data_IF_127780047797
#
_entry.id   IF_127780047797
#
_cell.length_a   1.000
_cell.length_b   1.000
_cell.length_c   1.000
_cell.angle_alpha   90.00
_cell.angle_beta   90.00
_cell.angle_gamma   90.00
#
_symmetry.space_group_name_H-M   'P 1'
#
loop_
_entity.id
_entity.type
_entity.pdbx_description
1 polymer ?
#
# COMPACT_ATOMS: atom_id res chain seq x y z
N UNK A 1 -26.20 4.61 -11.12
CA UNK A 1 -25.08 5.45 -11.49
C UNK A 1 -23.80 5.83 -11.38
N UNK A 2 -23.10 5.55 -12.12
CA UNK A 2 -21.83 5.33 -11.77
C UNK A 2 -21.53 6.94 -12.10
N UNK A 3 -20.88 7.32 -10.65
CA UNK A 3 -20.64 9.02 -10.67
C UNK A 3 -19.10 9.00 -11.87
N UNK A 4 -19.48 9.92 -12.53
CA UNK A 4 -19.38 10.51 -13.35
C UNK A 4 -18.08 11.12 -13.12
N UNK A 5 -16.48 10.72 -12.97
CA UNK A 5 -15.51 11.16 -12.64
C UNK A 5 -15.59 13.23 -13.48
N UNK A 6 -15.85 13.72 -13.13
CA UNK A 6 -15.89 14.92 -13.24
C UNK A 6 -14.51 15.92 -13.12
N UNK A 7 -13.80 15.72 -14.47
CA UNK A 7 -12.58 16.21 -14.46
C UNK A 7 -12.98 17.64 -15.44
N UNK A 8 -11.24 18.71 -15.22
CA UNK A 8 -11.84 20.15 -15.78
C UNK A 8 -11.71 19.41 -17.34
N UNK A 9 -12.34 20.13 -18.32
CA UNK A 9 -12.63 20.21 -19.53
C UNK A 9 -11.27 20.02 -20.29
N UNK A 10 -10.21 20.12 -20.00
CA UNK A 10 -9.31 20.14 -20.52
C UNK A 10 -7.82 19.43 -20.14
N UNK A 11 -7.96 18.31 -19.10
CA UNK A 11 -7.03 17.51 -18.94
C UNK A 11 -7.37 16.21 -19.79
N UNK A 12 -6.70 15.62 -20.46
CA UNK A 12 -6.48 14.41 -20.98
C UNK A 12 -6.09 13.41 -19.96
N UNK A 13 -6.53 12.08 -20.22
CA UNK A 13 -5.71 11.20 -19.07
C UNK A 13 -4.61 10.48 -20.18
N UNK A 14 -4.05 9.50 -19.34
CA UNK A 14 -3.30 9.01 -20.26
C UNK A 14 -2.96 7.51 -19.06
N UNK A 15 -2.94 6.22 -19.54
CA UNK A 15 -2.57 5.24 -18.99
C UNK A 15 -1.15 4.86 -19.10
N UNK A 16 -0.69 5.12 -17.46
CA UNK A 16 0.63 4.73 -17.27
C UNK A 16 1.28 3.44 -17.25
N UNK A 17 0.52 2.88 -16.93
CA UNK A 17 0.93 1.48 -16.80
C UNK A 17 -0.42 0.95 -16.51
N UNK A 18 -0.41 -0.94 -17.13
CA UNK A 18 -1.41 -1.43 -16.27
C UNK A 18 -0.83 -3.32 -15.97
N UNK A 19 -1.06 -4.02 -15.35
CA UNK A 19 -0.55 -4.89 -14.73
C UNK A 19 -1.75 -5.81 -14.35
N UNK A 20 -1.55 -7.36 -14.45
CA UNK A 20 -2.70 -8.50 -14.16
C UNK A 20 -1.76 -9.54 -13.45
N UNK A 21 -2.79 -10.29 -12.65
CA UNK A 21 -2.50 -11.74 -11.92
C UNK A 21 -4.10 -12.35 -11.57
N UNK A 22 -3.96 -12.99 -12.08
CA UNK A 22 -5.37 -13.48 -12.35
C UNK A 22 -6.35 -12.97 -12.04
N UNK A 23 -7.02 -12.93 -11.24
CA UNK A 23 -8.43 -12.16 -10.36
C UNK A 23 -7.66 -10.83 -10.61
N UNK A 24 -6.73 -9.93 -10.17
CA UNK A 24 -6.23 -9.07 -9.93
C UNK A 24 -5.87 -8.45 -10.81
N UNK A 25 -6.25 -6.74 -11.19
CA UNK A 25 -5.68 -6.06 -12.47
C UNK A 25 -5.75 -4.36 -11.37
N UNK A 26 -4.23 -3.71 -11.88
CA UNK A 26 -3.95 -2.74 -12.03
C UNK A 26 -4.01 -1.75 -13.37
N UNK A 27 -4.42 -0.55 -13.17
CA UNK A 27 -4.81 0.04 -13.82
C UNK A 27 -4.08 1.95 -13.28
N UNK A 28 -2.64 2.27 -13.63
CA UNK A 28 -2.20 3.34 -12.94
C UNK A 28 -2.64 4.72 -14.38
N UNK A 29 -3.40 5.50 -13.98
CA UNK A 29 -4.08 6.61 -15.17
C UNK A 29 -3.48 7.72 -14.50
N UNK A 30 -2.99 8.65 -15.25
CA UNK A 30 -2.47 9.80 -14.75
C UNK A 30 -2.76 11.05 -16.21
N UNK A 31 -3.11 12.40 -15.58
CA UNK A 31 -3.33 13.69 -16.73
C UNK A 31 -1.94 13.66 -17.94
N UNK A 32 -2.60 13.80 -18.63
CA UNK A 32 -1.75 14.07 -19.68
C UNK A 32 -0.42 14.90 -19.21
N UNK A 33 -0.80 15.98 -18.83
CA UNK A 33 0.47 17.41 -18.66
C UNK A 33 1.16 16.73 -17.43
N UNK A 34 1.08 15.53 -16.68
CA UNK A 34 1.95 14.94 -15.82
C UNK A 34 2.91 13.55 -16.22
N UNK A 35 2.71 13.43 -17.74
CA UNK A 35 3.11 12.09 -18.06
C UNK A 35 4.86 12.42 -17.88
N UNK A 36 4.92 13.58 -18.46
CA UNK A 36 6.66 13.84 -18.87
C UNK A 36 7.41 13.96 -17.15
N UNK A 37 6.44 14.31 -16.23
CA UNK A 37 7.08 14.16 -14.83
C UNK A 37 7.44 12.98 -14.14
N UNK A 38 6.94 11.53 -15.15
CA UNK A 38 6.81 10.19 -14.68
C UNK A 38 7.91 9.85 -14.87
N UNK A 39 8.91 8.51 -14.37
CA UNK A 39 10.04 8.33 -14.64
C UNK A 39 10.05 6.70 -14.01
N UNK A 40 10.69 5.97 -14.86
CA UNK A 40 11.13 4.44 -13.91
C UNK A 40 9.42 3.81 -13.56
N UNK A 41 8.62 3.68 -14.21
CA UNK A 41 7.40 3.01 -14.15
C UNK A 41 8.11 1.51 -14.26
N UNK A 42 7.34 1.06 -13.71
CA UNK A 42 7.50 -0.68 -13.43
C UNK A 42 6.35 -1.66 -12.94
N UNK A 43 6.41 -2.96 -12.76
CA UNK A 43 5.78 -3.55 -12.10
C UNK A 43 6.08 -4.83 -11.73
N UNK A 44 5.68 -5.80 -10.77
CA UNK A 44 5.88 -7.04 -10.96
C UNK A 44 4.43 -7.43 -9.67
N UNK A 45 4.62 -9.15 -9.74
CA UNK A 45 3.64 -9.83 -9.31
C UNK A 45 3.89 -10.77 -8.43
N UNK A 46 3.52 -10.56 -7.03
CA UNK A 46 3.91 -11.45 -5.83
C UNK A 46 2.52 -12.52 -5.86
N UNK A 47 2.86 -13.96 -6.30
CA UNK A 47 2.19 -14.91 -5.36
C UNK A 47 1.88 -15.64 -4.38
N UNK A 48 0.85 -15.77 -3.75
CA UNK A 48 0.96 -16.49 -2.46
C UNK A 48 0.20 -17.48 -1.86
N UNK A 49 -0.76 -17.47 -3.72
CA UNK A 49 -1.74 -18.85 -3.10
C UNK A 49 -1.06 -20.48 -3.54
N UNK A 50 -1.36 -21.19 -2.37
CA UNK A 50 -0.21 -22.43 -2.24
C UNK A 50 0.92 -22.22 -2.37
N UNK A 51 1.19 -21.60 -1.21
CA UNK A 51 2.54 -21.56 -0.86
C UNK A 51 3.34 -20.96 -2.09
N UNK A 52 2.85 -19.60 -3.03
CA UNK A 52 3.06 -18.94 -4.22
C UNK A 52 3.12 -19.87 -5.54
N UNK A 53 2.29 -21.06 -5.68
CA UNK A 53 2.52 -21.72 -6.79
C UNK A 53 1.27 -21.16 -7.82
N UNK A 54 -0.03 -20.91 -7.22
CA UNK A 54 -0.77 -19.97 -7.69
C UNK A 54 -1.29 -18.95 -7.64
N UNK A 55 -1.28 -18.26 -8.32
CA UNK A 55 -1.85 -16.44 -9.15
C UNK A 55 -2.93 -16.42 -8.29
N UNK A 56 -3.73 -17.17 -7.69
CA UNK A 56 -5.23 -16.95 -7.20
C UNK A 56 -5.25 -15.82 -6.41
N UNK A 57 -4.26 -16.06 -5.32
CA UNK A 57 -3.53 -14.63 -4.48
C UNK A 57 -2.60 -14.32 -4.57
N UNK A 58 -2.44 -13.31 -3.88
CA UNK A 58 -1.18 -12.74 -3.71
C UNK A 58 -1.34 -11.51 -4.35
N UNK A 59 -0.36 -9.89 -4.66
CA UNK A 59 -0.41 -8.84 -5.05
C UNK A 59 0.33 -8.55 -6.45
N UNK A 60 -0.16 -6.71 -6.52
CA UNK A 60 0.62 -6.17 -7.81
C UNK A 60 1.22 -5.40 -7.19
N UNK A 61 1.77 -5.19 -7.69
CA UNK A 61 2.89 -4.05 -7.02
C UNK A 61 3.51 -3.11 -8.40
N UNK A 62 2.69 -1.50 -8.13
CA UNK A 62 3.13 -0.64 -8.91
C UNK A 62 3.90 0.19 -8.86
N UNK A 63 4.69 0.85 -9.54
CA UNK A 63 5.73 2.04 -8.94
C UNK A 63 6.16 2.94 -10.10
N UNK A 64 6.14 4.01 -9.68
CA UNK A 64 6.67 5.31 -10.35
C UNK A 64 7.64 6.26 -9.37
N UNK A 65 8.23 7.19 -10.10
CA UNK A 65 8.93 8.23 -9.53
C UNK A 65 7.96 9.80 -10.26
N UNK A 66 7.46 10.21 -9.23
CA UNK A 66 6.80 11.49 -9.74
C UNK A 66 7.59 12.78 -9.08
N UNK A 67 8.09 13.40 -10.32
CA UNK A 67 9.73 14.61 -10.04
C UNK A 67 10.11 13.67 -9.74
N UNK A 68 10.66 13.77 -7.67
CA UNK A 68 11.69 12.87 -7.26
C UNK A 68 11.22 12.42 -5.54
N UNK A 69 9.81 12.19 -6.18
CA UNK A 69 9.23 11.23 -5.37
C UNK A 69 8.76 9.93 -6.21
N UNK A 70 9.08 8.92 -5.06
CA UNK A 70 8.92 7.57 -5.50
C UNK A 70 7.77 6.92 -4.34
N UNK A 71 6.67 6.47 -5.28
CA UNK A 71 5.47 5.79 -5.25
C UNK A 71 5.20 4.21 -5.55
N UNK A 72 4.81 3.51 -4.80
CA UNK A 72 4.50 2.26 -4.57
C UNK A 72 3.19 1.97 -4.40
N UNK A 73 2.12 1.00 -5.49
CA UNK A 73 0.85 0.98 -5.56
C UNK A 73 1.37 -0.83 -5.19
N UNK A 74 0.11 -1.37 -4.20
CA UNK A 74 0.27 -2.52 -3.49
C UNK A 74 -1.25 -2.84 -3.98
N UNK A 75 -1.77 -3.82 -4.91
CA UNK A 75 -3.14 -4.39 -4.96
C UNK A 75 -3.21 -6.07 -4.47
N UNK A 76 -3.52 -5.85 -3.28
CA UNK A 76 -4.04 -7.03 -3.08
C UNK A 76 -4.85 -7.82 -3.13
N UNK A 77 -5.20 -9.06 -3.07
CA UNK A 77 -5.82 -10.15 -2.81
C UNK A 77 -5.63 -11.38 -1.60
N UNK A 78 -5.49 -10.85 -0.73
CA UNK A 78 -5.20 -12.11 0.49
C UNK A 78 -5.81 -12.87 0.67
N UNK A 79 -5.12 -14.23 1.66
CA UNK A 79 -6.11 -15.61 1.96
C UNK A 79 -7.42 -15.47 2.47
N UNK A 80 -8.32 -16.30 1.99
CA UNK A 80 -9.87 -16.09 2.27
C UNK A 80 -10.10 -17.21 3.70
N UNK A 81 -11.01 -16.96 4.24
CA UNK A 81 -11.17 -17.37 5.46
C UNK A 81 -11.44 -16.74 6.64
N UNK A 82 -12.61 -16.92 7.76
CA UNK A 82 -12.60 -16.36 9.18
C UNK A 82 -11.37 -16.52 10.04
N UNK A 83 -10.54 -17.61 9.98
CA UNK A 83 -9.78 -17.81 11.21
C UNK A 83 -8.65 -18.25 10.26
N UNK A 84 -8.41 -17.56 9.16
CA UNK A 84 -7.04 -17.73 8.00
C UNK A 84 -6.67 -16.19 8.51
N UNK A 85 -6.23 -16.05 9.99
CA UNK A 85 -5.23 -14.47 10.31
C UNK A 85 -3.80 -14.49 9.96
N UNK A 86 -3.52 -15.60 10.40
CA UNK A 86 -2.11 -16.29 10.14
C UNK A 86 -1.55 -16.46 9.11
N UNK A 87 -2.40 -17.06 8.18
CA UNK A 87 -2.07 -17.12 6.64
C UNK A 87 -1.91 -15.86 6.15
N UNK A 88 -2.87 -14.50 6.06
CA UNK A 88 -2.95 -13.50 5.47
C UNK A 88 -1.70 -12.39 5.93
N UNK A 89 -1.60 -12.85 7.64
CA UNK A 89 -0.03 -12.26 8.03
C UNK A 89 1.21 -12.37 6.86
N UNK A 90 1.52 -13.78 6.73
CA UNK A 90 2.24 -14.54 5.99
C UNK A 90 2.77 -13.95 4.70
N UNK A 91 1.31 -13.77 3.81
CA UNK A 91 0.81 -13.17 2.96
C UNK A 91 1.73 -11.96 2.53
N UNK A 92 1.07 -11.22 3.35
CA UNK A 92 1.61 -9.65 3.60
C UNK A 92 3.14 -9.97 4.37
N UNK A 93 3.66 -10.49 4.63
CA UNK A 93 5.35 -10.53 4.89
C UNK A 93 5.97 -10.90 3.51
N UNK A 94 5.02 -11.72 2.68
CA UNK A 94 6.07 -12.34 1.57
C UNK A 94 5.97 -11.17 0.77
N UNK A 95 4.76 -10.18 0.84
CA UNK A 95 4.28 -9.31 -0.11
C UNK A 95 5.49 -8.06 -0.12
N UNK A 96 5.76 -7.82 1.08
CA UNK A 96 6.56 -6.38 1.60
C UNK A 96 7.86 -6.93 1.32
N UNK A 97 8.42 -8.40 1.95
CA UNK A 97 9.52 -8.88 1.93
C UNK A 97 10.06 -8.80 0.29
N UNK A 98 9.30 -9.10 -0.81
CA UNK A 98 9.44 -9.43 -2.36
C UNK A 98 10.25 -8.24 -2.56
N UNK A 99 11.42 -8.45 -3.71
CA UNK A 99 11.80 -7.49 -4.07
C UNK A 99 12.07 -8.44 -5.73
N UNK A 100 12.05 -7.35 -6.65
CA UNK A 100 12.55 -7.51 -8.01
C UNK A 100 13.37 -6.80 -8.34
N UNK A 101 14.71 -7.52 -8.23
CA UNK A 101 16.10 -6.96 -9.01
C UNK A 101 16.18 -6.60 -10.90
N UNK A 102 15.59 -6.83 -11.44
CA UNK A 102 15.12 -6.24 -12.84
C UNK A 102 14.48 -4.14 -12.72
N UNK A 103 14.09 -4.33 -11.78
CA UNK A 103 13.81 -2.64 -11.35
C UNK A 103 14.66 -2.03 -10.43
N UNK A 104 15.97 -2.30 -10.41
CA UNK A 104 16.76 -1.29 -9.19
C UNK A 104 17.55 -0.21 -9.83
N UNK A 105 16.85 0.71 -9.30
CA UNK A 105 17.80 2.11 -9.71
C UNK A 105 18.49 2.81 -8.77
N UNK A 106 19.91 3.67 -8.88
CA UNK A 106 20.35 4.40 -7.97
C UNK A 106 19.66 5.77 -8.05
N UNK A 107 18.14 6.42 -8.61
CA UNK A 107 17.72 7.21 -8.48
C UNK A 107 17.88 7.91 -7.05
N UNK A 108 17.48 9.31 -6.67
CA UNK A 108 17.54 10.04 -5.78
C UNK A 108 16.21 9.91 -4.89
N UNK A 109 15.30 9.62 -5.81
CA UNK A 109 13.42 9.46 -5.27
C UNK A 109 13.60 8.40 -4.25
N UNK A 110 14.18 7.37 -4.11
CA UNK A 110 14.67 6.26 -3.66
C UNK A 110 14.68 6.32 -1.80
N UNK A 111 13.99 6.10 -1.01
CA UNK A 111 14.31 6.19 0.31
C UNK A 111 15.73 5.88 0.61
N UNK A 112 16.45 6.37 1.84
CA UNK A 112 17.41 6.33 2.30
C UNK A 112 18.70 5.81 1.21
N UNK A 113 19.08 6.03 0.17
CA UNK A 113 19.71 5.43 -0.93
C UNK A 113 19.42 3.76 -1.42
N UNK A 114 18.12 3.17 -0.86
CA UNK A 114 17.69 2.09 -1.51
C UNK A 114 17.78 2.09 -3.21
N UNK A 115 17.15 1.12 -3.49
CA UNK A 115 17.23 1.27 -5.16
C UNK A 115 16.33 0.84 -6.15
N UNK A 116 14.82 0.65 -4.66
CA UNK A 116 13.44 0.74 -5.92
C UNK A 116 13.28 -0.42 -5.90
N UNK A 117 13.84 -1.92 -5.62
CA UNK A 117 13.39 -2.95 -6.04
C UNK A 117 12.57 -3.59 -4.74
N UNK A 118 12.29 -3.31 -3.91
CA UNK A 118 11.45 -3.50 -2.72
C UNK A 118 10.41 -2.25 -2.82
N UNK A 119 8.67 -2.53 -2.05
CA UNK A 119 7.99 -1.94 -1.92
C UNK A 119 8.17 -0.86 -0.58
N UNK A 120 8.51 -1.30 0.34
CA UNK A 120 9.65 -0.06 1.34
C UNK A 120 10.52 0.88 1.06
N UNK A 121 11.24 0.67 -0.54
CA UNK A 121 12.18 1.69 -0.58
C UNK A 121 11.34 2.68 -1.50
N UNK A 122 10.47 2.51 -1.33
CA UNK A 122 9.33 4.12 -1.77
C UNK A 122 8.97 5.08 -0.67
N UNK A 123 9.13 6.21 -1.22
CA UNK A 123 8.26 6.99 -0.31
C UNK A 123 7.28 7.00 0.20
N UNK A 124 6.44 7.00 -0.63
CA UNK A 124 4.82 6.61 -0.07
C UNK A 124 4.50 5.33 -0.87
N UNK A 125 3.53 4.53 -0.31
CA UNK A 125 2.82 3.20 -0.26
C UNK A 125 1.56 3.70 -0.56
N UNK A 126 1.21 3.30 -1.01
CA UNK A 126 -0.66 2.57 -1.07
C UNK A 126 -0.65 1.33 -1.17
N UNK A 127 -1.61 0.91 -0.77
CA UNK A 127 -1.54 -0.54 -0.46
C UNK A 127 -3.21 -0.96 0.12
N UNK A 128 -3.96 -1.57 -1.24
CA UNK A 128 -5.45 -1.44 -1.65
C UNK A 128 -6.13 -2.73 -1.82
N UNK A 129 -7.04 -3.18 -1.37
CA UNK A 129 -7.98 -4.36 -2.35
C UNK A 129 -8.71 -5.18 -0.95
N UNK A 130 -8.67 -6.29 -1.49
CA UNK A 130 -8.94 -7.70 -0.73
C UNK A 130 -8.28 -8.06 -0.02
N UNK A 131 -7.75 -8.00 1.19
CA UNK A 131 -7.31 -7.97 2.24
C UNK A 131 -7.84 -9.25 3.00
N UNK A 132 -9.26 -9.70 2.91
CA UNK A 132 -9.99 -10.67 3.47
C UNK A 132 -9.79 -10.65 5.03
N UNK A 133 -9.58 -9.77 5.98
CA UNK A 133 -9.41 -9.70 6.93
C UNK A 133 -10.75 -9.67 7.37
N UNK A 134 -11.59 -9.99 8.62
CA UNK A 134 -13.01 -10.26 8.96
C UNK A 134 -12.89 -9.92 10.58
N UNK A 135 -14.36 -9.85 11.08
CA UNK A 135 -14.50 -9.53 12.22
C UNK A 135 -14.97 -10.72 13.31
N UNK A 136 -14.31 -10.52 14.66
CA UNK A 136 -14.03 -11.64 15.67
C UNK A 136 -15.28 -11.10 16.26
N UNK A 137 -16.75 -11.48 15.83
CA UNK A 137 -17.99 -11.01 16.32
C UNK A 137 -18.81 -12.62 15.80
N UNK A 138 -20.00 -12.62 16.52
CA UNK A 138 -20.66 -13.43 15.81
C UNK A 138 -21.70 -12.86 14.65
N UNK A 139 -22.51 -12.82 13.72
CA UNK A 139 -23.21 -12.78 13.18
C UNK A 139 -24.04 -11.73 13.58
N UNK A 140 -24.96 -11.99 14.71
CA UNK A 140 -26.13 -11.30 14.71
C UNK A 140 -25.86 -10.18 15.32
N UNK A 141 -24.76 -10.40 16.53
CA UNK A 141 -23.54 -8.88 17.05
C UNK A 141 -23.53 -8.03 15.87
N UNK A 142 -22.98 -8.43 14.94
CA UNK A 142 -22.44 -7.68 13.78
C UNK A 142 -23.59 -7.07 12.90
N UNK A 143 -24.60 -7.93 12.55
CA UNK A 143 -25.74 -7.14 12.52
C UNK A 143 -26.49 -6.13 12.83
N UNK A 144 -26.74 -6.37 14.28
CA UNK A 144 -27.50 -5.49 15.56
C UNK A 144 -26.26 -4.14 15.30
N UNK A 145 -25.09 -4.44 15.38
CA UNK A 145 -23.86 -3.24 15.17
C UNK A 145 -24.20 -2.17 13.92
N UNK A 146 -24.69 -2.97 12.49
CA UNK A 146 -24.64 -2.55 11.77
C UNK A 146 -26.19 -1.80 11.49
N UNK A 147 -26.80 -2.21 11.88
CA UNK A 147 -28.34 -1.71 11.79
C UNK A 147 -28.18 -0.47 12.77
N UNK A 148 -27.35 0.09 13.62
CA UNK A 148 -27.55 0.89 14.92
C UNK A 148 -26.58 1.52 14.55
N UNK A 149 -25.99 1.61 13.25
CA UNK A 149 -24.88 2.84 12.38
C UNK A 149 -23.43 2.25 13.68
N UNK A 150 -23.21 1.67 14.36
CA UNK A 150 -21.89 1.39 15.64
C UNK A 150 -20.85 0.95 14.74
N UNK A 151 -20.15 1.57 13.16
CA UNK A 151 -19.31 1.14 12.94
C UNK A 151 -18.12 1.17 13.65
N UNK A 152 -17.77 2.01 14.37
CA UNK A 152 -16.04 2.18 15.35
C UNK A 152 -16.72 0.50 16.30
N UNK A 153 -17.64 0.50 17.18
CA UNK A 153 -17.74 -0.98 17.48
C UNK A 153 -17.34 -2.26 16.45
N UNK A 154 -17.94 -2.18 15.18
CA UNK A 154 -17.49 -3.34 14.29
C UNK A 154 -15.39 -3.15 14.36
N UNK A 155 -15.24 -1.73 13.89
CA UNK A 155 -14.31 -1.58 13.84
C UNK A 155 -13.35 -2.38 14.83
N UNK A 156 -13.40 -1.69 15.89
CA UNK A 156 -12.52 -2.30 17.03
C UNK A 156 -12.50 -3.77 17.48
N UNK A 157 -13.49 -4.61 16.96
CA UNK A 157 -13.19 -6.10 16.49
C UNK A 157 -13.25 -6.26 15.08
N UNK A 158 -12.13 -5.68 14.56
CA UNK A 158 -11.77 -5.96 13.07
C UNK A 158 -10.28 -6.73 13.09
N UNK A 159 -10.13 -7.96 12.56
CA UNK A 159 -9.00 -8.50 13.14
C UNK A 159 -7.52 -7.70 12.28
N UNK A 160 -7.90 -6.75 11.01
CA UNK A 160 -6.40 -5.97 10.97
C UNK A 160 -5.78 -5.52 11.53
N UNK A 161 -7.27 -4.41 12.63
CA UNK A 161 -7.00 -3.58 13.30
C UNK A 161 -6.46 -4.10 14.79
N UNK A 162 -6.68 -5.45 14.98
CA UNK A 162 -6.63 -6.59 16.15
C UNK A 162 -5.13 -6.87 16.05
N UNK A 163 -4.67 -7.12 14.30
CA UNK A 163 -3.12 -7.60 14.28
C UNK A 163 -2.07 -6.25 14.19
N UNK A 164 -2.71 -4.82 13.72
CA UNK A 164 -1.77 -3.48 13.80
C UNK A 164 -1.67 -3.33 14.85
N UNK A 165 -2.43 -3.60 16.32
CA UNK A 165 -2.44 -3.24 17.37
C UNK A 165 -1.40 -4.14 18.56
N UNK A 166 -2.08 -5.12 18.17
CA UNK A 166 -0.88 -6.58 19.42
C UNK A 166 -0.03 -7.41 18.85
N UNK A 167 0.17 -6.84 17.13
CA UNK A 167 1.32 -7.73 17.38
C UNK A 167 1.94 -7.05 16.59
N UNK A 168 3.63 -6.88 17.48
CA UNK A 168 4.93 -6.05 16.51
C UNK A 168 5.58 -6.34 15.82
N UNK A 169 5.55 -7.81 15.23
CA UNK A 169 5.87 -7.99 13.91
C UNK A 169 4.97 -7.65 12.60
N UNK A 170 4.20 -7.04 12.96
CA UNK A 170 2.68 -7.35 11.53
C UNK A 170 3.54 -6.25 10.62
N UNK A 171 3.32 -6.62 9.26
CA UNK A 171 4.26 -5.51 8.64
C UNK A 171 3.37 -4.37 8.08
N UNK A 172 2.07 -4.74 8.11
CA UNK A 172 1.02 -3.29 7.92
C UNK A 172 1.27 -2.37 9.65
N UNK A 173 2.35 -2.35 10.28
CA UNK A 173 1.49 -1.94 11.60
C UNK A 173 2.19 -0.11 11.48
N UNK A 174 3.20 -0.26 9.97
CA UNK A 174 3.67 1.23 9.77
C UNK A 174 2.57 1.68 8.66
N UNK A 175 1.60 1.25 8.26
CA UNK A 175 0.67 1.82 7.63
C UNK A 175 -0.49 2.51 8.37
N UNK A 176 -1.06 3.40 7.92
CA UNK A 176 -1.75 4.40 8.31
C UNK A 176 -3.42 3.86 7.30
N UNK A 177 -4.43 3.85 7.84
CA UNK A 177 -6.00 3.54 7.08
C UNK A 177 -6.70 5.15 7.81
N UNK A 178 -7.23 5.83 7.23
CA UNK A 178 -8.23 6.51 7.13
C UNK A 178 -9.70 6.15 8.30
N UNK A 179 -10.11 6.63 9.19
CA UNK A 179 -11.49 6.57 9.99
C UNK A 179 -12.24 5.50 8.60
N UNK A 180 -12.91 4.09 9.11
CA UNK A 180 -14.23 3.71 8.50
C UNK A 180 -15.23 4.20 8.97
N UNK A 181 -16.20 4.77 8.47
CA UNK A 181 -17.37 5.69 8.73
C UNK A 181 -18.57 4.71 8.02
N UNK A 182 -18.47 3.63 7.49
CA UNK A 182 -19.26 3.22 6.51
C UNK A 182 -19.58 2.23 7.22
N UNK A 183 -20.57 1.28 6.34
CA UNK A 183 -21.06 -0.20 6.64
C UNK A 183 -19.87 -1.40 5.90
N UNK A 184 -19.38 -2.29 6.57
CA UNK A 184 -18.67 -3.53 5.80
C UNK A 184 -19.10 -3.96 4.86
N UNK A 185 -18.11 -4.15 3.79
CA UNK A 185 -18.33 -4.13 2.38
C UNK A 185 -18.32 -5.47 1.37
N UNK A 186 -18.53 -6.50 2.66
CA UNK A 186 -18.65 -8.11 2.13
C UNK A 186 -19.51 -8.56 3.63
N UNK A 187 -20.15 -9.71 3.48
CA UNK A 187 -20.60 -10.63 1.99
C UNK A 187 -22.59 -10.21 1.55
N UNK A 188 -22.08 -9.39 0.35
CA UNK A 188 -23.54 -9.21 0.16
C UNK A 188 -24.20 -10.65 -0.42
N UNK A 189 -25.73 -10.52 -0.77
CA UNK A 189 -26.42 -11.02 -1.80
C UNK A 189 -25.99 -9.99 -3.18
N UNK A 190 -25.91 -10.44 -4.52
CA UNK A 190 -25.59 -10.09 -5.82
C UNK A 190 -26.40 -9.71 -6.25
N UNK A 191 -26.72 -8.39 -6.50
CA UNK A 191 -27.62 -7.49 -7.61
C UNK A 191 -28.93 -7.04 -5.98
N UNK A 192 -28.62 -6.98 -4.94
CA UNK A 192 -29.17 -6.80 -3.66
C UNK A 192 -28.42 -6.19 -2.34
N UNK A 193 -28.81 -5.49 -1.84
CA UNK A 193 -28.34 -4.54 -0.36
C UNK A 193 -28.23 -5.46 0.75
N UNK A 194 -28.52 -6.74 0.98
CA UNK A 194 -28.73 -7.94 1.56
C UNK A 194 -27.28 -8.45 2.08
N UNK A 195 -26.84 -8.35 3.30
CA UNK A 195 -25.88 -9.41 3.51
C UNK A 195 -26.15 -10.63 3.31
N UNK A 196 -24.95 -11.78 3.20
CA UNK A 196 -25.39 -12.95 2.98
C UNK A 196 -26.42 -14.24 3.32
N UNK A 197 -27.32 -14.48 2.60
CA UNK A 197 -28.61 -15.14 2.98
C UNK A 197 -28.33 -16.39 2.93
N UNK A 198 -27.48 -16.87 2.28
CA UNK A 198 -26.86 -18.33 2.04
C UNK A 198 -26.61 -19.41 3.31
N UNK A 199 -26.91 -20.47 3.56
CA UNK A 199 -26.34 -21.69 4.47
C UNK A 199 -24.98 -21.52 5.32
N UNK A 200 -24.30 -20.90 4.51
CA UNK A 200 -23.14 -20.11 5.45
C UNK A 200 -23.10 -19.15 5.84
N UNK A 201 -24.13 -17.75 5.83
CA UNK A 201 -24.44 -16.98 6.74
C UNK A 201 -22.97 -16.32 7.22
N UNK A 202 -22.93 -15.93 5.80
CA UNK A 202 -20.91 -15.10 6.95
C UNK A 202 -21.24 -13.94 7.33
N UNK A 203 -20.65 -14.07 8.35
CA UNK A 203 -20.28 -12.61 9.09
C UNK A 203 -19.89 -11.15 8.04
N UNK A 204 -21.01 -9.99 8.34
CA UNK A 204 -19.84 -9.05 8.00
C UNK A 204 -18.85 -8.95 7.68
N UNK A 205 -17.88 -7.81 6.73
CA UNK A 205 -16.34 -7.85 7.36
C UNK A 205 -16.16 -6.61 6.35
N UNK A 206 -15.02 -5.53 6.85
CA UNK A 206 -14.01 -5.03 6.12
C UNK A 206 -13.25 -6.16 5.31
N UNK A 207 -13.17 -6.18 4.20
CA UNK A 207 -12.78 -7.64 3.27
C UNK A 207 -11.78 -5.86 2.52
N UNK A 208 -12.07 -5.48 2.08
CA UNK A 208 -11.87 -4.48 1.07
C UNK A 208 -11.14 -3.45 1.74
N UNK A 209 -9.83 -2.63 1.71
CA UNK A 209 -9.43 -1.85 2.43
C UNK A 209 -8.49 -1.06 1.59
N UNK A 210 -7.82 0.09 2.22
CA UNK A 210 -7.34 1.16 1.63
C UNK A 210 -6.49 1.38 2.66
N UNK A 211 -4.59 1.17 2.48
CA UNK A 211 -4.42 1.60 3.66
C UNK A 211 -3.32 2.29 2.86
N UNK A 212 -1.90 3.56 3.50
CA UNK A 212 -1.32 4.04 2.87
C UNK A 212 0.18 4.07 3.88
N UNK A 213 1.62 4.34 3.77
CA UNK A 213 2.26 5.16 4.49
C UNK A 213 3.24 6.14 3.59
N UNK A 214 3.47 7.26 4.18
CA UNK A 214 4.49 8.12 3.51
C UNK A 214 5.94 7.72 4.76
N UNK A 215 7.12 7.74 4.14
CA UNK A 215 8.15 7.56 5.15
C UNK A 215 8.64 9.11 5.72
N UNK A 216 8.48 10.09 5.23
CA UNK A 216 8.94 11.24 6.49
C UNK A 216 6.97 11.69 6.00
N UNK A 217 7.04 12.15 7.63
CA UNK A 217 5.47 12.24 8.15
C UNK A 217 4.79 12.93 7.50
N UNK A 218 3.62 13.55 7.02
CA UNK A 218 2.78 14.45 6.34
C UNK A 218 2.80 14.78 5.06
N UNK A 219 3.59 13.38 4.30
CA UNK A 219 3.46 13.50 2.53
C UNK A 219 2.22 12.96 2.62
N UNK A 220 1.24 12.82 2.98
CA UNK A 220 0.11 11.59 2.40
C UNK A 220 -0.66 11.70 3.57
N UNK A 221 -2.31 12.82 2.83
CA UNK A 221 -3.49 13.02 3.23
C UNK A 221 -4.63 12.10 2.68
N UNK A 222 -5.60 11.40 3.58
CA UNK A 222 -6.88 11.00 3.19
C UNK A 222 -7.39 11.99 3.36
N UNK A 223 -8.09 12.20 2.19
CA UNK A 223 -9.20 13.51 2.43
C UNK A 223 -10.74 13.20 2.16
N UNK A 224 -10.62 11.52 1.76
CA UNK A 224 -11.97 10.75 1.46
C UNK A 224 -11.90 9.39 1.70
N UNK A 225 -12.47 8.72 2.36
CA UNK A 225 -12.99 7.49 2.08
C UNK A 225 -13.96 6.81 2.40
N UNK A 226 -14.56 5.98 1.02
CA UNK A 226 -15.87 5.96 1.37
C UNK A 226 -15.84 4.50 0.47
N UNK A 227 -17.44 3.38 1.00
CA UNK A 227 -17.76 2.53 0.11
C UNK A 227 -18.95 3.05 -0.82
N UNK A 228 -19.37 2.49 -1.60
CA UNK A 228 -19.86 2.21 -3.27
C UNK A 228 -21.26 1.08 -3.12
N UNK A 229 -22.53 1.75 -3.15
CA UNK A 229 -23.50 0.45 -3.67
C UNK A 229 -23.53 0.35 -4.18
N UNK A 230 -22.87 -0.32 -5.31
CA UNK A 230 -22.41 -0.97 -6.40
C UNK A 230 -22.66 -2.52 -6.31
N UNK A 231 -24.14 -3.61 -6.48
CA UNK A 231 -24.60 -4.66 -6.09
C UNK A 231 -24.10 -5.85 -6.80
N UNK A 232 -23.55 -5.57 -8.45
CA UNK A 232 -23.29 -6.49 -9.58
C UNK A 232 -21.72 -7.30 -8.70
N UNK A 233 -21.44 -7.59 -7.46
CA UNK A 233 -20.73 -8.00 -6.66
C UNK A 233 -20.80 -8.41 -5.21
N UNK A 234 -21.31 -9.80 -4.79
CA UNK A 234 -20.85 -9.87 -3.58
C UNK A 234 -19.88 -8.76 -2.30
N UNK A 235 -19.06 -7.97 -2.99
CA UNK A 235 -18.60 -6.83 -2.54
C UNK A 235 -18.84 -5.53 -2.97
N UNK A 236 -18.56 -4.86 -2.02
CA UNK A 236 -19.18 -3.28 -2.23
C UNK A 236 -17.79 -2.66 -2.57
N UNK A 237 -17.73 -1.84 -3.37
CA UNK A 237 -16.18 -1.37 -3.93
C UNK A 237 -15.69 0.11 -2.96
N UNK A 238 -14.67 0.23 -2.77
CA UNK A 238 -14.41 1.20 -1.66
C UNK A 238 -13.56 2.35 -2.50
N UNK A 239 -13.27 3.32 -1.91
CA UNK A 239 -12.88 4.30 -2.74
C UNK A 239 -11.76 5.76 -1.84
N UNK A 240 -10.98 5.80 -2.14
CA UNK A 240 -10.21 6.61 -0.96
C UNK A 240 -9.40 8.04 -2.07
N UNK A 241 -9.76 9.21 -1.37
CA UNK A 241 -8.65 10.47 -2.38
C UNK A 241 -7.36 10.69 -1.32
N UNK A 242 -6.79 11.34 -1.80
CA UNK A 242 -5.52 11.37 -1.69
C UNK A 242 -5.27 12.45 -1.29
N UNK A 243 -4.87 13.66 -0.59
CA UNK A 243 -3.55 14.80 -0.99
C UNK A 243 -2.26 14.70 -0.81
N UNK A 244 -1.44 14.36 -1.58
CA UNK A 244 -0.10 14.49 -1.46
C UNK A 244 1.11 15.63 -2.13
N UNK A 245 2.09 15.29 -1.20
CA UNK A 245 3.38 16.22 -1.53
C UNK A 245 4.45 15.85 -2.04
N UNK A 246 4.99 16.07 -3.54
CA UNK A 246 5.78 15.70 -4.14
C UNK A 246 6.89 16.28 -3.95
N UNK A 247 8.06 15.93 -3.93
CA UNK A 247 9.34 16.53 -3.30
C UNK A 247 9.64 17.42 -4.63
N UNK A 248 10.70 17.70 -5.47
CA UNK A 248 11.81 18.19 -6.54
C UNK A 248 13.31 18.79 -5.78
N UNK A 249 14.00 17.86 -5.95
CA UNK A 249 15.28 17.66 -5.82
C UNK A 249 16.35 19.23 -6.81
N UNK A 250 16.95 20.17 -5.83
CA UNK A 250 17.61 20.88 -6.57
C UNK A 250 19.10 20.12 -7.05
N UNK A 251 19.77 20.03 -8.14
CA UNK A 251 20.74 18.67 -8.59
C UNK A 251 21.94 19.53 -8.51
N UNK A 252 21.99 21.17 -8.03
CA UNK A 252 23.09 21.79 -7.97
C UNK A 252 23.12 21.86 -6.68
N UNK A 253 22.50 22.31 -6.02
CA UNK A 253 22.39 22.28 -4.32
C UNK A 253 22.81 20.73 -3.93
N UNK A 254 22.57 19.92 -4.44
CA UNK A 254 22.50 18.01 -3.76
C UNK A 254 23.80 17.89 -4.06
N UNK A 255 24.28 18.18 -5.10
CA UNK A 255 25.52 18.42 -5.84
C UNK A 255 26.83 19.12 -5.11
N UNK A 256 26.57 20.08 -4.68
CA UNK A 256 27.50 20.33 -3.80
C UNK A 256 27.57 20.09 -2.00
N UNK A 257 26.10 19.43 -1.56
CA UNK A 257 26.14 18.72 -0.44
C UNK A 257 26.70 17.53 -0.44
N UNK A 258 26.47 16.93 -1.91
CA UNK A 258 27.21 15.10 -1.68
C UNK A 258 28.64 15.78 -1.70
N UNK A 259 29.63 16.85 -2.80
CA UNK A 259 30.51 16.58 -2.81
C UNK A 259 31.61 17.33 -1.76
N UNK A 260 30.74 17.88 -0.86
CA UNK A 260 31.42 18.50 0.75
C UNK A 260 31.31 17.10 1.34
N UNK A 261 29.85 16.48 1.85
CA UNK A 261 30.04 15.04 2.21
C UNK A 261 31.01 14.03 2.27
N UNK A 262 31.46 13.74 0.80
CA UNK A 262 32.52 12.88 0.24
C UNK A 262 33.93 13.52 0.78
N UNK A 263 34.30 14.59 0.61
CA UNK A 263 35.28 15.14 1.40
C UNK A 263 35.83 14.94 2.52
N UNK A 264 34.39 15.31 3.10
CA UNK A 264 34.81 15.50 4.69
C UNK A 264 34.75 13.80 5.34
N UNK A 265 34.04 12.87 4.34
CA UNK A 265 34.37 11.28 4.28
C UNK A 265 35.76 10.82 4.36
N UNK A 266 36.26 11.34 3.62
CA UNK A 266 37.81 11.30 2.82
C UNK A 266 38.56 11.64 4.23
N UNK A 267 38.64 13.21 4.44
CA UNK A 267 39.47 13.24 5.57
C UNK A 267 39.03 13.00 6.72
N UNK A 268 38.06 12.20 7.37
CA UNK A 268 37.79 11.53 8.47
C UNK A 268 38.45 10.22 8.39
N UNK A 269 38.03 9.45 7.17
CA UNK A 269 38.69 8.72 6.98
C UNK A 269 40.42 8.20 6.74
N UNK A 270 41.20 9.28 6.18
CA UNK A 270 42.60 9.67 6.51
C UNK A 270 42.83 9.58 7.78
N UNK A 271 42.06 10.64 8.18
CA UNK A 271 42.98 10.75 10.19
C UNK A 271 42.48 9.65 10.78
N UNK A 272 41.61 8.50 10.56
CA UNK A 272 41.21 7.34 11.46
C UNK A 272 42.20 6.62 11.05
N UNK A 273 42.76 6.49 9.72
CA UNK A 273 44.29 5.18 9.31
C UNK A 273 45.32 5.68 9.98
N UNK A 274 45.58 7.06 10.03
CA UNK A 274 46.99 7.88 10.78
C UNK A 274 47.09 7.13 12.37
N UNK A 275 45.91 7.44 12.81
CA UNK A 275 45.48 7.01 14.05
C UNK A 275 46.08 5.37 14.03
N UNK A 276 45.13 4.82 13.17
CA UNK A 276 45.54 3.43 13.79
C UNK A 276 46.82 2.95 13.26
N UNK A 277 47.07 3.57 12.32
CA UNK A 277 49.08 3.33 11.88
C UNK A 277 50.31 3.41 13.12
N UNK A 278 49.49 4.65 13.97
CA UNK A 278 50.47 4.87 15.28
C UNK A 278 50.11 4.32 16.19
N UNK A 279 48.87 3.83 16.63
CA UNK A 279 48.78 2.84 17.46
C UNK A 279 49.73 1.82 17.31
N UNK A 280 49.85 0.57 15.89
CA UNK A 280 50.30 -0.18 15.90
C UNK A 280 51.97 -0.06 15.50
N UNK A 281 52.79 1.15 15.61
CA UNK A 281 53.87 1.34 15.54
C UNK A 281 54.59 1.26 17.01
N UNK A 282 53.66 1.89 18.00
CA UNK A 282 53.68 1.98 18.95
C UNK A 282 53.84 0.56 19.89
N UNK A 283 53.65 -0.67 19.50
CA UNK A 283 53.41 -1.99 20.18
C UNK A 283 54.71 -2.70 19.49
#
# INVERSE_FOLDING_TARGET
AYGRLVMPPESALSVLLTEKLAGLFTCIIVRSDLLPRNRLPGSYAVKTGLGGRYGNKGALLTRFVLDDTSLCFINCHLAAGQRNVRRRNLDVADILQSSNQTLTSNDLAFALGSDGSMAIDHEICLLAGDLNYRLDLSRDTAMTLIEQNRFSDLYAADQLQLEIRSNPQFGLRHFLEAPICFAPTYKFNRLTNDYDSSDKARVPAYCDRILYRSRTGNMVQCTSYKRWDATVSDHRPVSATFSMRVKSIDRNAWKLVADRSVAEFLHYRAQLLRTTSEYFHCI
#
